data_IF_374189167545
#
_entry.id   IF_374189167545
#
_cell.length_a   1.000
_cell.length_b   1.000
_cell.length_c   1.000
_cell.angle_alpha   90.00
_cell.angle_beta   90.00
_cell.angle_gamma   90.00
#
_symmetry.space_group_name_H-M   'P 1'
#
loop_
_entity.id
_entity.type
_entity.pdbx_description
1 polymer ?
#
# COMPACT_ATOMS: atom_id res chain seq x y z
N UNK A 1 -11.86 -19.92 51.79
CA UNK A 1 -12.51 -19.98 50.77
C UNK A 1 -11.02 -20.45 49.66
N UNK A 2 -11.14 -21.81 49.39
CA UNK A 2 -9.41 -22.64 48.87
C UNK A 2 -10.03 -22.38 47.64
N UNK A 3 -8.95 -21.94 46.86
CA UNK A 3 -8.74 -21.81 45.26
C UNK A 3 -8.46 -23.50 44.65
N UNK A 4 -9.00 -24.16 43.90
CA UNK A 4 -8.86 -25.25 43.12
C UNK A 4 -7.68 -24.87 41.92
N UNK A 5 -7.06 -25.88 41.41
CA UNK A 5 -6.16 -25.90 39.72
C UNK A 5 -6.83 -26.10 38.88
N UNK A 6 -6.91 -25.25 38.04
CA UNK A 6 -7.48 -26.00 36.89
C UNK A 6 -7.10 -26.72 35.94
N UNK A 7 -7.25 -28.19 36.00
CA UNK A 7 -6.54 -29.05 35.43
C UNK A 7 -6.78 -28.63 33.54
N UNK A 8 -6.06 -28.70 32.19
CA UNK A 8 -6.35 -28.59 31.14
C UNK A 8 -6.30 -30.25 30.60
N UNK A 9 -7.38 -30.33 29.79
CA UNK A 9 -7.45 -31.77 28.90
C UNK A 9 -6.22 -31.55 27.44
N UNK A 10 -5.95 -33.18 27.86
CA UNK A 10 -4.88 -33.13 26.51
C UNK A 10 -6.25 -33.58 25.00
N UNK A 11 -5.62 -32.92 24.22
CA UNK A 11 -6.12 -33.02 22.54
C UNK A 11 -5.43 -34.34 21.90
N UNK A 12 -5.99 -34.66 21.27
CA UNK A 12 -5.66 -36.19 20.59
C UNK A 12 -5.00 -36.33 19.17
N UNK A 13 -3.80 -36.51 19.54
CA UNK A 13 -2.56 -36.28 18.05
C UNK A 13 -3.08 -36.85 17.01
N UNK A 14 -3.69 -35.93 16.06
CA UNK A 14 -3.95 -36.23 14.69
C UNK A 14 -2.42 -36.96 13.78
N UNK A 15 -2.69 -37.81 12.70
CA UNK A 15 -1.48 -38.55 11.95
C UNK A 15 -1.42 -37.77 10.62
N UNK A 16 -0.39 -37.70 10.86
CA UNK A 16 -0.05 -37.19 9.31
C UNK A 16 -0.11 -37.56 8.13
N UNK A 17 -0.78 -36.81 7.51
CA UNK A 17 -1.69 -37.58 5.49
C UNK A 17 -0.17 -36.76 4.92
N UNK A 18 0.34 -37.91 4.19
CA UNK A 18 1.39 -37.51 3.24
C UNK A 18 1.24 -36.59 2.31
N UNK A 19 1.85 -35.62 2.08
CA UNK A 19 1.38 -34.80 0.52
C UNK A 19 2.04 -35.49 -0.82
N UNK A 20 1.75 -35.16 -1.54
CA UNK A 20 2.05 -35.84 -3.20
C UNK A 20 2.80 -34.86 -3.51
N UNK A 21 4.03 -34.65 -4.07
CA UNK A 21 4.86 -33.48 -4.53
C UNK A 21 4.11 -33.04 -5.86
N UNK A 22 3.74 -31.62 -6.22
CA UNK A 22 3.27 -31.17 -7.14
C UNK A 22 4.14 -30.44 -8.43
N UNK A 23 4.03 -30.74 -9.27
CA UNK A 23 5.12 -30.70 -10.83
C UNK A 23 5.89 -28.92 -10.89
N UNK A 24 7.18 -28.96 -10.91
CA UNK A 24 7.69 -27.84 -11.17
C UNK A 24 7.32 -27.26 -12.83
N UNK A 25 6.99 -26.13 -12.79
CA UNK A 25 7.36 -25.42 -14.04
C UNK A 25 8.38 -25.25 -14.60
N UNK A 26 8.56 -25.60 -16.38
CA UNK A 26 9.77 -25.78 -16.85
C UNK A 26 10.35 -24.19 -17.37
N UNK A 27 11.47 -23.88 -17.53
CA UNK A 27 12.20 -23.14 -17.81
C UNK A 27 12.22 -22.80 -19.21
N UNK A 28 11.72 -21.70 -19.83
CA UNK A 28 11.48 -21.51 -21.46
C UNK A 28 12.39 -20.50 -21.82
N UNK A 29 13.41 -20.32 -22.28
CA UNK A 29 14.55 -19.52 -22.75
C UNK A 29 13.68 -18.27 -23.94
N UNK A 30 13.93 -17.02 -23.61
CA UNK A 30 14.29 -15.97 -24.79
C UNK A 30 13.52 -15.55 -25.52
N UNK A 31 13.21 -14.07 -25.60
CA UNK A 31 12.38 -12.90 -26.18
C UNK A 31 12.53 -11.92 -25.62
N UNK A 32 13.52 -10.99 -26.05
CA UNK A 32 13.30 -9.39 -25.99
C UNK A 32 11.98 -9.10 -26.37
N UNK A 33 10.90 -8.40 -25.39
CA UNK A 33 9.97 -7.94 -26.00
C UNK A 33 10.49 -5.71 -25.85
N UNK A 34 10.72 -5.39 -26.65
CA UNK A 34 11.03 -3.96 -26.66
C UNK A 34 9.67 -3.07 -26.04
N UNK A 35 9.84 -2.14 -25.34
CA UNK A 35 8.59 -1.17 -24.95
C UNK A 35 9.07 -0.08 -26.13
N UNK A 36 7.50 0.45 -26.49
CA UNK A 36 7.49 1.67 -27.19
C UNK A 36 7.10 2.41 -26.29
N UNK A 37 8.35 3.95 -26.30
CA UNK A 37 8.02 4.90 -25.97
C UNK A 37 6.75 5.57 -26.39
N UNK A 38 6.10 6.01 -25.53
CA UNK A 38 4.33 7.21 -26.03
C UNK A 38 4.84 8.64 -25.80
N UNK A 39 5.39 9.24 -26.92
CA UNK A 39 5.30 10.43 -26.36
C UNK A 39 3.88 11.48 -26.66
N UNK A 40 4.29 12.53 -25.53
CA UNK A 40 2.85 13.19 -25.50
C UNK A 40 2.88 14.16 -26.28
N UNK A 41 2.98 14.58 -27.35
CA UNK A 41 2.03 16.15 -28.16
C UNK A 41 1.05 16.28 -28.63
N UNK A 42 0.58 17.18 -27.84
CA UNK A 42 -0.76 17.66 -28.23
C UNK A 42 -0.37 19.24 -28.37
N UNK A 43 -0.22 19.54 -29.25
CA UNK A 43 -0.07 21.00 -29.81
C UNK A 43 -2.07 21.04 -29.72
N UNK A 44 -2.45 21.42 -29.63
CA UNK A 44 -3.96 22.71 -29.15
C UNK A 44 -3.59 23.68 -29.73
N UNK A 45 -4.06 23.95 -31.02
CA UNK A 45 -4.31 25.15 -32.12
C UNK A 45 -5.67 26.03 -31.15
N UNK A 46 -5.17 27.47 -31.49
CA UNK A 46 -5.89 28.56 -30.59
C UNK A 46 -6.50 28.59 -32.23
N UNK A 47 -7.74 28.43 -32.41
CA UNK A 47 -8.77 28.52 -33.57
C UNK A 47 -9.71 29.84 -32.77
N UNK A 48 -9.34 31.33 -33.35
CA UNK A 48 -9.94 32.13 -33.13
C UNK A 48 -11.52 32.49 -33.90
N UNK A 49 -12.46 32.37 -33.29
CA UNK A 49 -14.18 32.52 -34.16
C UNK A 49 -14.60 33.90 -33.10
N UNK A 50 -14.34 34.79 -34.08
CA UNK A 50 -14.96 36.41 -34.05
C UNK A 50 -16.11 35.81 -34.82
N UNK A 51 -17.26 36.37 -34.06
CA UNK A 51 -18.71 36.66 -34.56
C UNK A 51 -19.56 37.34 -33.86
N UNK A 52 -19.73 38.56 -33.88
CA UNK A 52 -21.09 39.24 -33.11
C UNK A 52 -22.78 38.40 -33.83
N UNK A 53 -23.48 39.00 -32.56
CA UNK A 53 -24.49 39.24 -33.49
C UNK A 53 -25.68 39.17 -31.80
N UNK A 54 -26.67 40.82 -31.92
CA UNK A 54 -27.43 41.13 -30.85
C UNK A 54 -28.87 40.48 -30.60
N UNK A 55 -28.90 39.80 -29.52
CA UNK A 55 -30.42 38.85 -29.13
C UNK A 55 -30.75 39.14 -27.92
N UNK A 56 -32.22 39.92 -27.72
CA UNK A 56 -32.50 40.26 -26.53
C UNK A 56 -33.62 39.66 -25.39
N UNK A 57 -32.85 39.36 -24.41
CA UNK A 57 -34.26 39.06 -23.15
C UNK A 57 -34.62 37.01 -23.05
N UNK A 58 -34.38 36.92 -21.37
CA UNK A 58 -34.81 35.90 -21.00
C UNK A 58 -34.38 35.78 -19.73
N UNK A 59 -35.30 35.87 -18.59
CA UNK A 59 -34.61 34.99 -16.92
C UNK A 59 -34.71 33.80 -17.23
N UNK A 60 -33.82 33.14 -16.78
CA UNK A 60 -33.18 31.47 -16.40
C UNK A 60 -31.73 31.22 -16.40
N UNK A 61 -31.48 31.41 -15.13
CA UNK A 61 -29.99 31.34 -14.82
C UNK A 61 -30.03 29.63 -15.00
N UNK A 62 -29.06 29.17 -16.11
CA UNK A 62 -29.17 27.45 -16.18
C UNK A 62 -28.07 27.26 -14.96
N UNK A 63 -28.42 26.65 -13.84
CA UNK A 63 -27.86 25.65 -12.92
C UNK A 63 -27.08 24.98 -13.37
N UNK A 64 -25.17 25.54 -13.70
CA UNK A 64 -24.75 24.55 -14.36
C UNK A 64 -24.67 23.17 -13.22
N UNK A 65 -24.24 22.14 -13.77
CA UNK A 65 -24.24 20.56 -13.19
C UNK A 65 -22.93 20.67 -12.99
N UNK A 66 -22.96 21.37 -11.19
CA UNK A 66 -22.17 20.87 -10.47
C UNK A 66 -20.85 19.93 -10.37
N UNK A 67 -19.94 19.94 -11.49
CA UNK A 67 -19.19 19.01 -11.62
C UNK A 67 -18.49 18.91 -10.31
N UNK A 68 -18.72 18.14 -9.44
CA UNK A 68 -18.33 17.22 -8.50
C UNK A 68 -16.29 17.16 -8.39
N UNK A 69 -15.74 18.23 -8.38
CA UNK A 69 -14.24 17.75 -8.43
C UNK A 69 -14.13 16.65 -7.83
N UNK A 70 -13.79 15.61 -8.09
CA UNK A 70 -13.43 14.31 -7.22
C UNK A 70 -12.11 14.15 -7.33
N UNK A 71 -11.72 15.32 -5.91
CA UNK A 71 -10.26 15.86 -5.38
C UNK A 71 -9.68 13.87 -4.87
N UNK A 72 -8.97 13.75 -6.08
CA UNK A 72 -8.06 11.79 -6.12
C UNK A 72 -7.23 12.29 -4.77
N UNK A 73 -7.28 11.09 -4.04
CA UNK A 73 -6.94 10.87 -2.56
C UNK A 73 -5.76 11.02 -2.96
N UNK A 74 -4.30 11.35 -2.61
CA UNK A 74 -3.11 11.70 -2.93
C UNK A 74 -2.24 11.55 -1.95
N UNK A 75 -1.04 11.30 -1.44
CA UNK A 75 -0.13 11.96 -0.54
C UNK A 75 0.97 11.44 -0.84
N UNK A 76 2.41 12.58 -0.75
CA UNK A 76 3.79 12.78 -1.29
C UNK A 76 4.21 13.27 -0.27
N UNK A 77 5.47 12.16 0.33
CA UNK A 77 6.22 12.26 1.15
C UNK A 77 7.82 11.82 0.56
N UNK A 78 8.51 13.73 1.06
CA UNK A 78 10.22 13.16 0.96
C UNK A 78 10.40 13.46 1.73
N UNK A 79 11.35 12.73 2.48
CA UNK A 79 12.09 12.58 4.20
C UNK A 79 13.79 12.58 3.52
N UNK A 80 14.52 13.09 4.38
CA UNK A 80 15.97 12.79 4.41
C UNK A 80 16.16 13.13 5.58
N UNK A 81 17.15 12.14 6.29
CA UNK A 81 17.89 11.91 7.42
C UNK A 81 19.26 11.74 6.80
N UNK A 82 20.10 11.46 7.94
CA UNK A 82 21.53 11.42 8.00
C UNK A 82 21.77 9.52 7.19
N UNK A 83 21.23 9.09 8.09
CA UNK A 83 21.01 7.33 7.82
C UNK A 83 19.90 7.29 6.10
N UNK A 84 19.20 7.90 5.76
CA UNK A 84 18.18 7.53 4.82
C UNK A 84 17.87 8.94 4.09
N UNK A 85 17.09 8.35 2.93
CA UNK A 85 16.62 9.18 1.75
C UNK A 85 15.85 8.66 1.42
N UNK A 86 14.18 9.03 1.64
CA UNK A 86 12.78 8.04 1.18
C UNK A 86 12.32 9.88 0.52
N UNK A 87 11.71 8.76 -0.36
CA UNK A 87 10.37 9.55 -1.08
C UNK A 87 9.37 8.48 -1.63
N UNK A 88 8.32 8.83 -0.86
CA UNK A 88 6.64 7.43 -1.44
C UNK A 88 5.93 9.00 -1.64
N UNK A 89 4.77 7.98 -3.19
CA UNK A 89 3.81 8.41 -3.13
C UNK A 89 2.88 7.36 -2.78
N UNK A 90 1.55 7.84 -2.38
CA UNK A 90 0.28 6.89 -2.56
C UNK A 90 -0.60 7.23 -2.48
N UNK A 91 -1.49 6.93 -3.78
CA UNK A 91 -3.29 6.98 -4.38
C UNK A 91 -3.74 6.02 -3.20
N UNK A 92 -4.59 6.05 -2.78
CA UNK A 92 -6.04 5.51 -2.44
C UNK A 92 -6.79 4.77 -3.14
N UNK A 93 -7.44 5.76 -4.45
CA UNK A 93 -8.22 5.40 -4.97
C UNK A 93 -7.05 4.93 -6.32
N UNK A 94 -6.71 3.93 -5.80
CA UNK A 94 -5.83 3.45 -7.11
C UNK A 94 -5.79 2.24 -8.09
N UNK A 95 -5.23 1.33 -8.74
CA UNK A 95 -5.31 -0.05 -9.35
C UNK A 95 -4.71 -1.14 -9.19
N UNK A 96 -3.82 -0.80 -8.03
CA UNK A 96 -2.68 -1.80 -6.97
C UNK A 96 -1.51 -1.87 -7.84
N UNK A 97 -0.99 -0.89 -8.53
CA UNK A 97 0.11 -0.81 -9.00
C UNK A 97 1.14 -0.45 -7.91
N UNK A 98 2.35 -1.33 -7.47
CA UNK A 98 3.53 -0.69 -6.81
C UNK A 98 5.03 -0.89 -7.93
N UNK A 99 5.34 0.32 -7.56
CA UNK A 99 6.97 0.72 -8.22
C UNK A 99 7.77 0.90 -6.52
N UNK A 100 8.43 -0.42 -5.90
CA UNK A 100 9.04 0.12 -4.88
C UNK A 100 10.60 -0.30 -4.87
N UNK A 101 11.38 0.90 -4.79
CA UNK A 101 12.65 1.00 -4.78
C UNK A 101 14.13 0.59 -3.42
N UNK A 102 13.55 -0.60 -2.75
CA UNK A 102 13.70 0.12 -1.02
C UNK A 102 15.21 -0.34 -0.32
N UNK A 103 15.98 -0.92 -1.45
CA UNK A 103 16.75 -1.50 -1.02
C UNK A 103 16.76 -2.78 -0.22
N UNK A 104 15.82 -3.29 0.38
CA UNK A 104 15.19 -4.13 1.17
C UNK A 104 14.61 -5.51 0.53
N UNK A 105 14.70 -6.17 -0.50
CA UNK A 105 13.94 -6.87 -1.63
C UNK A 105 12.61 -7.50 -0.94
N UNK A 106 12.77 -8.00 0.39
CA UNK A 106 11.25 -8.77 1.32
C UNK A 106 10.57 -7.71 1.33
N UNK A 107 10.98 -6.35 1.87
CA UNK A 107 9.90 -5.20 2.32
C UNK A 107 9.80 -4.91 1.06
N UNK A 108 10.02 -4.55 -0.32
CA UNK A 108 9.86 -4.52 -1.68
C UNK A 108 8.26 -5.60 -1.86
N UNK A 109 8.79 -6.76 -1.64
CA UNK A 109 7.62 -7.83 -1.83
C UNK A 109 6.20 -7.27 -1.33
N UNK A 110 6.44 -7.00 0.29
CA UNK A 110 5.38 -6.66 1.10
C UNK A 110 4.59 -5.40 0.71
N UNK A 111 5.53 -4.36 0.32
CA UNK A 111 4.93 -3.40 -0.52
C UNK A 111 3.89 -3.80 -1.82
N UNK A 112 4.68 -4.44 -3.13
CA UNK A 112 3.46 -5.17 -3.70
C UNK A 112 2.31 -5.67 -3.44
N UNK A 113 2.48 -5.97 -1.99
CA UNK A 113 0.67 -7.30 -1.42
C UNK A 113 0.15 -5.98 -1.42
N UNK A 114 0.65 -4.78 -0.26
CA UNK A 114 0.13 -3.59 0.40
C UNK A 114 -0.83 -2.98 -0.91
N UNK A 115 -0.20 -2.79 -2.05
CA UNK A 115 -1.02 -1.98 -3.27
C UNK A 115 -2.07 -3.13 -4.14
N UNK A 116 -0.99 -4.13 -4.07
CA UNK A 116 -2.68 -5.16 -5.10
C UNK A 116 -3.79 -5.79 -4.17
N UNK A 117 -3.45 -5.91 -3.15
CA UNK A 117 -4.48 -6.23 -1.80
C UNK A 117 -5.69 -4.96 -1.30
N UNK A 118 -4.76 -4.02 -1.34
CA UNK A 118 -5.33 -2.96 -0.84
C UNK A 118 -6.16 -2.00 -2.08
N UNK A 119 -5.71 -2.20 -3.35
CA UNK A 119 -6.31 -1.56 -4.73
C UNK A 119 -5.41 -0.02 -4.49
N UNK A 120 -3.98 0.39 -3.89
CA UNK A 120 -3.31 1.12 -4.26
C UNK A 120 -2.61 1.43 -4.84
N UNK A 121 -1.94 3.00 -5.91
CA UNK A 121 -1.02 2.63 -6.20
C UNK A 121 -0.14 3.64 -5.32
N UNK A 122 1.00 2.69 -5.05
CA UNK A 122 2.37 2.81 -4.14
C UNK A 122 3.62 3.13 -5.48
N UNK A 123 4.60 4.03 -4.90
CA UNK A 123 5.29 4.49 -5.50
C UNK A 123 6.71 4.79 -3.88
N UNK A 124 7.56 3.76 -3.68
CA UNK A 124 8.14 3.90 -2.65
C UNK A 124 10.18 3.93 -3.61
N UNK A 125 10.48 4.95 -3.35
CA UNK A 125 11.81 4.74 -3.46
C UNK A 125 13.12 5.28 -2.27
N UNK A 126 13.52 4.26 -1.80
CA UNK A 126 14.30 4.37 -1.02
C UNK A 126 15.83 4.43 -0.87
N UNK A 127 16.89 5.16 -0.48
CA UNK A 127 18.61 4.59 -0.55
C UNK A 127 19.07 4.89 1.25
N UNK A 128 19.58 4.10 2.11
CA UNK A 128 19.43 4.20 3.22
C UNK A 128 20.75 3.57 3.21
N UNK A 129 21.22 3.45 4.68
CA UNK A 129 22.29 2.47 5.49
C UNK A 129 22.27 1.03 5.71
N UNK A 130 21.59 0.35 4.50
CA UNK A 130 21.92 -1.02 4.60
C UNK A 130 22.57 -2.11 4.55
N UNK A 131 23.86 -1.65 4.46
CA UNK A 131 24.51 -2.35 4.74
C UNK A 131 25.62 -2.75 6.12
N UNK A 132 24.89 -1.65 6.94
CA UNK A 132 24.59 -1.16 8.50
C UNK A 132 23.77 -2.94 8.78
N UNK A 133 22.59 -2.27 8.82
CA UNK A 133 21.46 -3.30 8.96
C UNK A 133 20.28 -2.97 8.26
N UNK A 134 18.73 -3.21 8.11
CA UNK A 134 17.49 -2.72 7.52
C UNK A 134 16.78 -2.00 8.66
N UNK A 135 17.24 -1.58 9.72
CA UNK A 135 16.27 -1.19 10.74
C UNK A 135 15.90 0.49 9.99
N UNK A 136 17.19 1.15 10.16
CA UNK A 136 16.88 2.57 9.55
C UNK A 136 16.06 2.87 8.57
N UNK A 137 16.31 2.10 7.54
CA UNK A 137 15.80 2.04 6.26
C UNK A 137 14.41 1.73 6.27
N UNK A 138 13.90 0.51 6.78
CA UNK A 138 12.30 0.01 7.16
C UNK A 138 11.70 1.26 7.55
N UNK A 139 12.48 1.62 8.95
CA UNK A 139 11.73 2.30 10.45
C UNK A 139 11.05 3.57 9.13
N UNK A 140 12.11 4.43 8.32
CA UNK A 140 11.71 5.99 8.18
C UNK A 140 10.76 5.33 6.53
N UNK A 141 10.98 4.48 6.00
CA UNK A 141 10.21 3.65 5.12
C UNK A 141 8.12 4.01 5.70
N UNK A 142 8.71 3.20 6.81
CA UNK A 142 7.02 3.09 7.38
C UNK A 142 6.52 4.44 7.78
N UNK A 143 7.23 5.50 8.13
CA UNK A 143 7.14 6.72 9.02
C UNK A 143 6.80 7.43 7.27
N UNK A 144 7.77 7.47 6.59
CA UNK A 144 7.07 8.18 5.19
C UNK A 144 5.37 7.63 4.85
N UNK A 145 5.24 5.80 4.54
CA UNK A 145 4.10 5.64 3.93
C UNK A 145 2.87 6.19 4.93
N UNK A 146 3.38 6.17 5.94
CA UNK A 146 2.39 7.05 7.41
C UNK A 146 1.75 7.94 7.04
N UNK A 147 2.82 8.75 7.02
CA UNK A 147 2.54 10.59 6.46
C UNK A 147 1.83 10.84 5.53
N UNK A 148 2.05 9.91 3.97
CA UNK A 148 1.79 9.88 2.98
C UNK A 148 0.17 9.39 3.00
N UNK A 149 0.01 8.41 4.06
CA UNK A 149 -1.30 7.89 3.86
C UNK A 149 -2.69 8.77 4.69
N UNK A 150 -1.65 9.98 5.57
CA UNK A 150 -2.24 10.43 6.65
C UNK A 150 -3.02 11.27 5.97
N UNK A 151 -1.81 12.50 4.63
CA UNK A 151 -2.01 12.94 3.53
C UNK A 151 -3.64 13.04 2.37
N UNK A 152 -3.31 11.90 1.99
CA UNK A 152 -4.11 11.26 1.13
C UNK A 152 -5.34 11.02 2.00
N UNK A 153 -5.48 10.68 3.20
CA UNK A 153 -7.50 10.61 3.70
C UNK A 153 -7.41 11.90 4.00
N UNK A 154 -6.57 12.95 4.02
CA UNK A 154 -7.14 14.22 4.42
C UNK A 154 -8.69 14.95 5.46
N UNK A 155 -9.71 15.27 5.18
CA UNK A 155 -10.34 15.53 5.90
C UNK A 155 -10.99 13.94 6.56
N UNK A 156 -10.80 12.73 6.38
CA UNK A 156 -11.52 11.38 6.58
C UNK A 156 -12.81 11.66 6.80
N UNK A 157 -13.75 12.68 6.12
CA UNK A 157 -15.23 12.62 5.53
C UNK A 157 -15.70 11.66 4.71
N UNK A 158 -16.91 10.99 4.77
CA UNK A 158 -17.58 10.05 4.46
C UNK A 158 -16.56 8.29 3.55
N UNK A 159 -16.03 8.45 4.52
CA UNK A 159 -14.98 7.15 4.35
C UNK A 159 -15.73 6.30 5.82
N UNK A 160 -15.71 5.16 5.10
CA UNK A 160 -15.64 3.74 6.14
C UNK A 160 -14.35 3.97 7.15
N UNK A 161 -14.96 4.55 8.29
CA UNK A 161 -14.03 4.93 9.39
C UNK A 161 -13.11 3.62 9.93
N UNK A 162 -14.23 2.30 10.09
CA UNK A 162 -13.71 0.86 11.11
C UNK A 162 -13.65 0.05 9.57
N UNK A 163 -12.40 -0.37 9.74
CA UNK A 163 -12.15 -1.89 8.80
C UNK A 163 -11.69 -2.99 9.20
N UNK A 164 -12.13 -4.53 8.83
CA UNK A 164 -11.59 -5.20 9.46
C UNK A 164 -11.26 -6.42 8.39
N UNK A 165 -10.12 -7.05 8.36
CA UNK A 165 -9.75 -8.20 7.41
C UNK A 165 -8.83 -8.98 7.86
N UNK A 166 -9.28 -10.44 7.62
CA UNK A 166 -8.51 -11.43 7.98
C UNK A 166 -7.90 -12.07 6.80
N UNK A 167 -6.70 -12.14 6.42
CA UNK A 167 -6.09 -13.13 5.72
C UNK A 167 -5.12 -14.22 5.92
N UNK A 168 -5.32 -15.43 5.46
CA UNK A 168 -4.25 -16.77 4.78
C UNK A 168 -3.65 -16.96 4.44
N UNK A 169 -2.73 -17.68 4.92
CA UNK A 169 -1.84 -17.98 3.62
C UNK A 169 -1.10 -19.21 4.48
N UNK A 170 -1.11 -20.43 3.69
CA UNK A 170 -1.08 -21.76 4.53
C UNK A 170 -1.49 -21.78 5.57
N UNK A 171 -1.05 -22.50 6.63
CA UNK A 171 -1.16 -22.41 7.77
C UNK A 171 -1.05 -21.28 8.74
N UNK A 172 -0.75 -20.19 8.30
CA UNK A 172 -0.62 -18.83 8.77
C UNK A 172 -2.37 -17.92 8.68
N UNK A 173 -2.55 -17.36 9.21
CA UNK A 173 -3.80 -16.45 9.40
C UNK A 173 -3.45 -15.26 10.28
N UNK A 174 -3.62 -13.95 9.73
CA UNK A 174 -3.67 -12.47 10.61
C UNK A 174 -4.73 -12.15 10.11
N UNK A 175 -5.28 -11.12 11.29
CA UNK A 175 -6.63 -10.66 11.24
C UNK A 175 -5.59 -9.07 11.59
N UNK A 176 -6.43 -8.34 10.98
CA UNK A 176 -6.21 -6.86 11.24
C UNK A 176 -7.61 -6.24 10.86
N UNK A 177 -7.55 -5.09 12.13
CA UNK A 177 -8.73 -4.04 12.67
C UNK A 177 -8.01 -2.59 12.83
N UNK A 178 -8.70 -1.93 11.86
CA UNK A 178 -8.46 -0.15 11.73
C UNK A 178 -9.29 0.16 12.42
N UNK A 179 -8.94 1.31 12.76
CA UNK A 179 -10.25 2.85 13.39
C UNK A 179 -9.21 3.80 12.53
N UNK A 180 -9.79 4.21 11.75
CA UNK A 180 -9.24 5.96 10.97
C UNK A 180 -9.52 7.15 11.98
N UNK A 181 -9.24 6.88 13.43
CA UNK A 181 -9.79 8.10 14.40
C UNK A 181 -8.92 9.30 14.31
N UNK A 182 -8.01 9.20 14.40
CA UNK A 182 -6.40 10.19 14.15
C UNK A 182 -5.72 10.14 15.46
N UNK A 183 -6.20 8.85 15.91
CA UNK A 183 -5.14 8.68 17.71
C UNK A 183 -4.38 7.55 16.96
N UNK A 184 -3.21 8.07 17.16
CA UNK A 184 -1.90 6.42 17.12
C UNK A 184 -2.46 5.53 18.22
N UNK A 185 -2.39 4.45 17.89
CA UNK A 185 -2.05 3.46 18.15
C UNK A 185 -1.87 2.02 18.05
N UNK A 186 -1.12 1.34 18.33
CA UNK A 186 -0.65 0.11 17.52
C UNK A 186 -1.09 -1.12 18.60
N UNK A 187 -1.66 -2.02 18.67
CA UNK A 187 -1.43 -3.30 19.03
C UNK A 187 -1.03 -4.36 17.94
N UNK A 188 0.30 -4.89 18.61
CA UNK A 188 0.83 -6.26 17.43
C UNK A 188 1.01 -7.62 18.60
N UNK A 189 0.02 -8.21 17.81
CA UNK A 189 -0.01 -9.81 18.44
C UNK A 189 0.82 -10.55 18.02
N UNK A 190 1.77 -10.39 16.47
CA UNK A 190 2.13 -11.13 15.45
C UNK A 190 3.41 -12.37 16.79
N UNK A 191 3.33 -13.67 16.36
CA UNK A 191 4.52 -14.42 16.96
C UNK A 191 5.54 -14.84 15.48
N UNK A 192 6.25 -14.20 15.54
CA UNK A 192 7.06 -14.42 14.12
C UNK A 192 8.37 -15.42 14.82
N UNK A 193 8.13 -16.64 14.58
CA UNK A 193 9.68 -17.43 14.87
C UNK A 193 11.03 -17.45 14.63
N UNK A 194 11.23 -16.71 13.63
CA UNK A 194 12.63 -17.09 13.12
C UNK A 194 12.57 -15.00 12.94
N UNK A 195 13.95 -15.96 13.26
CA UNK A 195 14.97 -13.73 13.27
C UNK A 195 14.36 -13.51 11.66
N UNK A 196 15.01 -13.93 10.98
CA UNK A 196 15.16 -13.78 9.30
C UNK A 196 14.31 -14.14 8.59
N UNK A 197 13.93 -13.54 7.38
CA UNK A 197 13.35 -13.81 6.23
C UNK A 197 14.49 -13.68 5.05
N UNK A 198 14.98 -14.37 4.59
CA UNK A 198 16.14 -14.26 3.43
C UNK A 198 17.27 -13.03 4.39
N UNK A 199 16.99 -12.31 3.87
CA UNK A 199 18.29 -10.90 4.21
C UNK A 199 17.43 -9.74 5.71
N UNK A 200 15.60 -9.91 5.56
CA UNK A 200 15.45 -9.11 6.46
C UNK A 200 15.16 -9.49 7.70
N UNK A 201 15.59 -8.92 8.67
CA UNK A 201 15.06 -8.81 10.16
C UNK A 201 13.96 -8.65 10.29
N UNK A 202 13.25 -9.87 11.10
CA UNK A 202 11.70 -10.11 11.33
C UNK A 202 11.48 -8.84 12.26
N UNK A 203 12.15 -8.59 13.70
CA UNK A 203 11.68 -7.46 14.61
C UNK A 203 11.65 -6.46 14.22
N UNK A 204 11.84 -6.20 12.56
CA UNK A 204 11.53 -4.52 12.41
C UNK A 204 10.11 -4.81 11.58
N UNK A 205 9.49 -6.27 11.59
CA UNK A 205 8.52 -6.40 11.19
C UNK A 205 6.85 -5.98 11.68
N UNK A 206 7.04 -5.96 13.34
CA UNK A 206 6.49 -5.84 14.35
C UNK A 206 6.03 -4.42 14.96
#
# INVERSE_FOLDING_TARGET
>A
MTTAPFVSPSLPRLHSARASPFPKPSVGSGGGVAFPARTYGSSLRLRSAVMSASGVGGNGSPMAPEESTVSSRLGEVKRVTKETNVHVKINLDGTGVANSSTGIPFLDHMLDQLASHGLFDVYVKATGDTHIDDHHSNEDIALAIGTALLQALGDRKGINRFGHFTAPLDEAAVEVILDLSGRPHLSCGLSIPTERVGTYDTQTAS
#
